data_IF_793765517318
#
_entry.id   IF_793765517318
#
_cell.length_a   1.000
_cell.length_b   1.000
_cell.length_c   1.000
_cell.angle_alpha   90.00
_cell.angle_beta   90.00
_cell.angle_gamma   90.00
#
_symmetry.space_group_name_H-M   'P 1'
#
loop_
_entity.id
_entity.type
_entity.pdbx_description
1 polymer ?
#
# COMPACT_ATOMS: atom_id res chain seq x y z
N UNK A 1 6.55 -14.70 20.98
CA UNK A 1 6.37 -15.27 20.00
C UNK A 1 7.58 -15.60 18.86
N UNK A 2 7.13 -16.87 18.31
CA UNK A 2 8.60 -18.09 17.64
C UNK A 2 8.97 -17.30 16.31
N UNK A 3 10.34 -17.61 16.12
CA UNK A 3 10.98 -16.73 15.00
C UNK A 3 10.39 -17.12 13.30
N UNK A 4 9.63 -17.95 13.75
CA UNK A 4 8.70 -18.19 12.35
C UNK A 4 7.87 -17.33 11.98
N UNK A 5 7.13 -16.99 13.31
CA UNK A 5 5.87 -16.24 12.90
C UNK A 5 6.20 -14.56 12.68
N UNK A 6 7.41 -14.33 12.98
CA UNK A 6 8.15 -13.25 12.50
C UNK A 6 8.42 -13.11 11.22
N UNK A 7 9.46 -13.83 10.91
CA UNK A 7 9.48 -13.67 9.39
C UNK A 7 8.50 -14.18 8.62
N UNK A 8 7.19 -14.87 8.91
CA UNK A 8 6.16 -14.78 8.01
C UNK A 8 5.46 -13.61 7.54
N UNK A 9 5.45 -13.10 8.84
CA UNK A 9 4.98 -11.39 9.11
C UNK A 9 5.63 -10.53 7.99
N UNK A 10 7.29 -10.32 8.24
CA UNK A 10 8.11 -9.83 7.42
C UNK A 10 7.67 -10.03 6.05
N UNK A 11 8.09 -11.17 5.62
CA UNK A 11 8.09 -11.26 4.46
C UNK A 11 6.50 -11.27 3.68
N UNK A 12 5.66 -11.14 4.37
CA UNK A 12 4.18 -10.81 3.89
C UNK A 12 4.23 -9.33 3.82
N UNK A 13 4.60 -8.40 4.68
CA UNK A 13 4.87 -7.22 4.70
C UNK A 13 5.77 -6.26 3.64
N UNK A 14 6.78 -7.30 3.15
CA UNK A 14 7.31 -6.73 2.48
C UNK A 14 7.08 -7.52 1.11
N UNK A 15 6.41 -7.93 0.69
CA UNK A 15 5.82 -8.44 -0.60
C UNK A 15 4.52 -7.25 -0.65
N UNK A 16 4.11 -7.17 0.44
CA UNK A 16 2.75 -6.05 -0.05
C UNK A 16 3.57 -4.78 -0.21
N UNK A 17 5.23 -4.24 0.53
CA UNK A 17 5.35 -3.02 -0.03
C UNK A 17 5.80 -3.25 -1.23
N UNK A 18 6.34 -4.04 -1.72
CA UNK A 18 6.91 -4.10 -3.17
C UNK A 18 5.76 -4.23 -3.85
N UNK A 19 4.59 -5.27 -4.04
CA UNK A 19 3.76 -4.95 -4.78
C UNK A 19 2.92 -3.62 -4.85
N UNK A 20 2.81 -2.89 -3.82
CA UNK A 20 2.17 -1.16 -3.61
C UNK A 20 3.27 -0.62 -4.71
N UNK A 21 4.47 -0.58 -4.40
CA UNK A 21 5.46 0.61 -5.32
C UNK A 21 5.53 -0.14 -6.62
N UNK A 22 5.37 -1.10 -7.04
CA UNK A 22 5.25 -1.60 -8.28
C UNK A 22 3.86 -0.59 -8.63
N UNK A 23 2.65 -0.77 -8.35
CA UNK A 23 1.73 -0.53 -8.73
C UNK A 23 1.81 1.09 -9.30
N UNK A 24 2.16 1.91 -8.22
CA UNK A 24 2.24 3.39 -7.98
C UNK A 24 3.12 3.88 -8.95
N UNK A 25 4.21 2.67 -9.06
CA UNK A 25 4.94 3.08 -10.39
C UNK A 25 4.89 3.00 -11.61
N UNK A 26 4.00 2.25 -11.85
CA UNK A 26 3.22 1.51 -12.97
C UNK A 26 2.26 3.03 -13.05
N UNK A 27 1.55 3.15 -12.47
CA UNK A 27 0.28 4.27 -12.48
C UNK A 27 0.72 4.98 -13.40
N UNK A 28 1.61 6.24 -12.22
CA UNK A 28 2.27 7.41 -12.30
C UNK A 28 3.53 7.30 -13.61
N UNK A 29 4.15 6.15 -14.32
CA UNK A 29 4.95 5.93 -15.31
C UNK A 29 3.94 6.05 -16.80
N UNK A 30 3.03 5.15 -16.72
CA UNK A 30 1.61 5.46 -17.59
C UNK A 30 1.07 6.57 -17.86
N UNK A 31 0.60 7.16 -16.47
CA UNK A 31 -0.56 8.68 -16.99
C UNK A 31 0.66 9.53 -17.15
N UNK A 32 1.76 9.92 -16.60
CA UNK A 32 2.68 10.66 -17.25
C UNK A 32 3.37 10.50 -18.62
N UNK A 33 3.42 9.51 -19.11
CA UNK A 33 3.82 9.13 -20.53
C UNK A 33 2.80 9.29 -21.35
N UNK A 34 1.19 9.13 -20.89
CA UNK A 34 0.36 9.41 -21.64
C UNK A 34 0.14 10.65 -22.06
N UNK A 35 0.11 11.43 -20.96
CA UNK A 35 0.49 13.06 -20.52
C UNK A 35 1.24 13.80 -21.55
N UNK A 36 2.08 13.03 -21.88
CA UNK A 36 3.23 13.57 -22.44
C UNK A 36 3.49 13.61 -24.12
N UNK A 37 2.68 12.42 -24.27
CA UNK A 37 2.55 12.05 -25.74
C UNK A 37 1.00 12.63 -26.37
N UNK A 38 0.11 13.45 -25.50
CA UNK A 38 -0.69 14.11 -25.70
C UNK A 38 -0.66 15.15 -25.51
N UNK A 39 0.31 15.59 -25.03
CA UNK A 39 0.77 17.05 -25.15
C UNK A 39 0.67 18.36 -23.58
N UNK A 40 0.38 17.26 -23.06
CA UNK A 40 -0.14 17.94 -22.07
C UNK A 40 0.85 18.66 -20.62
N UNK A 41 1.54 17.63 -20.78
CA UNK A 41 3.73 18.09 -19.95
C UNK A 41 3.64 19.46 -20.92
N UNK A 42 4.76 20.12 -19.97
CA UNK A 42 5.50 21.16 -20.27
C UNK A 42 6.72 20.49 -21.57
N UNK A 43 6.63 20.98 -22.40
CA UNK A 43 7.81 20.84 -23.47
C UNK A 43 9.61 20.49 -23.04
N UNK A 44 9.48 21.08 -21.75
CA UNK A 44 11.10 20.74 -21.39
C UNK A 44 10.86 19.19 -20.13
N UNK A 45 9.72 18.59 -19.86
CA UNK A 45 9.35 17.47 -20.22
C UNK A 45 10.24 16.59 -20.29
N UNK A 46 10.94 15.61 -19.56
CA UNK A 46 12.37 14.93 -20.16
C UNK A 46 11.33 13.73 -19.81
N UNK A 47 11.90 12.83 -20.82
CA UNK A 47 11.37 11.11 -20.34
C UNK A 47 12.45 10.78 -18.90
N UNK A 48 13.42 11.18 -18.74
CA UNK A 48 14.45 10.88 -17.79
C UNK A 48 13.65 11.59 -16.23
N UNK A 49 12.83 12.50 -16.46
CA UNK A 49 12.39 12.96 -15.20
C UNK A 49 11.01 12.67 -15.06
N UNK A 50 10.50 12.16 -16.07
CA UNK A 50 9.08 11.38 -15.93
C UNK A 50 9.20 9.99 -15.04
N UNK A 51 10.54 9.33 -15.51
CA UNK A 51 10.59 8.17 -15.16
C UNK A 51 11.42 8.31 -13.52
N UNK A 52 11.98 9.53 -13.25
CA UNK A 52 12.53 9.41 -11.86
C UNK A 52 11.43 10.21 -11.48
N UNK A 53 10.03 10.07 -11.62
CA UNK A 53 9.29 10.77 -10.55
C UNK A 53 8.31 9.31 -10.39
N UNK A 54 8.08 8.54 -11.31
CA UNK A 54 7.48 7.33 -11.29
C UNK A 54 8.27 6.90 -10.59
N UNK A 55 9.71 6.50 -10.63
CA UNK A 55 10.32 5.79 -9.53
C UNK A 55 10.42 6.49 -8.28
N UNK A 56 9.46 7.72 -7.84
CA UNK A 56 10.34 8.23 -6.46
C UNK A 56 8.27 7.90 -5.84
N UNK A 57 7.60 8.17 -6.57
CA UNK A 57 6.19 7.17 -6.15
C UNK A 57 6.28 5.68 -6.28
N UNK A 58 6.42 4.62 -6.90
CA UNK A 58 7.20 3.87 -6.48
C UNK A 58 7.31 3.85 -5.01
N UNK A 59 8.68 3.71 -4.76
CA UNK A 59 9.60 4.16 -3.36
C UNK A 59 8.25 4.79 -2.61
N UNK A 60 7.69 5.93 -2.70
CA UNK A 60 6.72 6.12 -1.40
C UNK A 60 5.60 4.94 -1.19
N UNK A 61 5.16 4.61 -2.43
CA UNK A 61 3.88 3.78 -2.78
C UNK A 61 4.71 2.38 -1.77
N UNK A 62 5.42 1.88 -1.51
CA UNK A 62 6.19 0.89 -1.35
C UNK A 62 6.20 0.65 0.11
N UNK A 63 7.08 2.21 0.77
CA UNK A 63 7.18 2.21 1.52
C UNK A 63 5.41 2.45 2.94
N UNK A 64 4.73 3.32 2.17
CA UNK A 64 3.10 2.99 2.57
C UNK A 64 2.24 1.93 2.82
N UNK A 65 2.75 1.20 1.54
CA UNK A 65 2.21 -0.51 1.37
C UNK A 65 2.60 -0.84 2.44
N UNK A 66 3.99 -1.11 2.74
CA UNK A 66 4.43 -1.83 3.97
C UNK A 66 3.82 -1.18 5.28
N UNK A 67 3.88 -0.27 5.54
CA UNK A 67 2.77 0.93 6.90
C UNK A 67 1.99 0.24 6.70
N UNK A 68 0.76 -0.20 5.88
CA UNK A 68 -0.41 -0.85 5.72
C UNK A 68 -0.21 -1.93 6.12
N UNK A 69 0.59 -2.45 5.37
CA UNK A 69 0.23 -4.16 6.03
C UNK A 69 0.56 -4.50 7.33
N UNK A 70 1.46 -3.42 8.05
CA UNK A 70 1.51 -3.43 9.68
C UNK A 70 0.05 -3.05 10.35
N UNK A 71 -0.39 -2.33 9.95
CA UNK A 71 -1.45 -1.61 10.45
C UNK A 71 -2.30 -2.66 10.59
N UNK A 72 -3.00 -3.25 9.39
CA UNK A 72 -3.83 -4.21 9.02
C UNK A 72 -2.88 -5.87 9.85
N UNK A 73 -2.10 -6.25 10.24
CA UNK A 73 -1.83 -6.85 11.14
C UNK A 73 -1.48 -6.35 13.04
N UNK A 74 -1.97 -5.21 13.20
CA UNK A 74 -2.01 -4.94 13.97
C UNK A 74 -3.58 -4.87 14.91
N UNK A 75 -4.33 -4.30 13.44
CA UNK A 75 -5.60 -4.00 14.05
C UNK A 75 -6.76 -4.99 13.59
N UNK A 76 -6.68 -6.12 12.74
CA UNK A 76 -7.43 -6.86 12.34
C UNK A 76 -6.84 -8.33 12.67
N UNK A 77 -5.62 -8.33 13.85
CA UNK A 77 -5.34 -9.80 14.11
C UNK A 77 -6.57 -10.52 14.59
N UNK A 78 -6.49 -11.91 14.27
CA UNK A 78 -7.07 -12.65 14.67
C UNK A 78 -8.92 -12.67 14.23
N UNK A 79 -9.13 -11.72 13.32
CA UNK A 79 -10.60 -11.49 12.61
C UNK A 79 -10.55 -12.34 11.63
N UNK A 80 -11.29 -13.16 10.90
CA UNK A 80 -11.97 -13.58 9.87
C UNK A 80 -12.08 -12.21 8.72
N UNK A 81 -12.09 -12.62 7.52
CA UNK A 81 -12.17 -11.38 7.00
C UNK A 81 -13.60 -11.04 6.23
N UNK A 82 -14.74 -12.18 5.84
CA UNK A 82 -15.85 -12.01 6.31
C UNK A 82 -16.75 -10.95 7.22
N UNK A 83 -15.40 -11.19 8.54
CA UNK A 83 -16.08 -10.29 9.45
C UNK A 83 -16.08 -8.78 9.69
N UNK A 84 -14.69 -8.44 9.09
CA UNK A 84 -14.37 -7.26 8.51
C UNK A 84 -15.47 -6.24 7.65
N UNK A 85 -15.89 -5.53 8.37
CA UNK A 85 -17.03 -4.35 7.38
C UNK A 85 -15.68 -3.56 6.69
N UNK A 86 -16.19 -3.66 5.56
CA UNK A 86 -15.63 -2.66 4.09
C UNK A 86 -15.33 -1.49 4.17
N UNK A 87 -16.61 -1.12 4.55
CA UNK A 87 -16.88 0.63 4.70
C UNK A 87 -15.88 0.94 5.60
N UNK A 88 -16.04 0.30 6.90
CA UNK A 88 -15.08 0.54 8.42
C UNK A 88 -13.84 0.33 7.64
N UNK A 89 -13.43 -0.73 7.50
CA UNK A 89 -11.70 -0.92 6.60
C UNK A 89 -10.82 0.03 5.87
N UNK A 90 -12.19 -0.03 4.55
CA UNK A 90 -11.95 1.22 3.42
C UNK A 90 -11.63 3.18 4.20
N UNK A 91 -12.23 3.74 4.91
CA UNK A 91 -12.63 4.60 6.00
C UNK A 91 -11.02 4.64 7.18
N UNK A 92 -10.39 3.35 6.97
CA UNK A 92 -9.40 3.12 8.00
C UNK A 92 -8.01 3.28 7.33
N UNK A 93 -7.99 2.60 6.04
CA UNK A 93 -6.97 2.72 5.21
C UNK A 93 -7.06 3.89 4.50
N UNK A 94 -8.08 5.01 4.68
CA UNK A 94 -8.01 6.10 4.13
C UNK A 94 -7.65 7.30 4.92
N UNK A 95 -7.82 7.42 6.13
CA UNK A 95 -7.52 7.65 7.58
C UNK A 95 -6.18 7.49 7.74
N UNK A 96 -5.84 6.49 7.56
CA UNK A 96 -4.01 5.75 7.72
C UNK A 96 -3.05 6.28 6.75
N UNK A 97 -3.88 6.37 5.54
CA UNK A 97 -2.62 7.08 4.22
C UNK A 97 -2.68 8.12 4.06
N UNK A 98 -3.99 9.39 4.73
CA UNK A 98 -3.82 10.50 5.08
C UNK A 98 -3.11 11.04 6.06
N UNK A 99 -3.04 10.52 6.58
CA UNK A 99 -1.72 10.61 7.92
C UNK A 99 -0.67 10.38 7.53
N UNK A 100 -0.49 9.17 6.87
CA UNK A 100 0.86 8.32 6.97
C UNK A 100 1.51 9.45 6.03
N UNK A 101 0.86 9.38 4.78
CA UNK A 101 2.09 10.22 3.42
C UNK A 101 2.41 10.86 3.46
N UNK A 102 1.64 12.37 3.73
CA UNK A 102 2.18 13.84 4.22
C UNK A 102 3.58 13.72 5.30
N UNK A 103 3.09 12.90 6.29
CA UNK A 103 3.95 12.99 8.00
C UNK A 103 5.40 11.84 7.26
N UNK A 104 5.26 11.33 6.23
CA UNK A 104 6.55 10.30 5.48
C UNK A 104 7.15 11.66 4.82
N UNK A 105 6.01 12.39 3.89
CA UNK A 105 7.15 13.59 2.63
C UNK A 105 7.56 14.52 3.90
N UNK A 106 6.81 14.69 4.69
CA UNK A 106 7.36 15.75 5.82
C UNK A 106 9.04 15.44 6.26
N UNK A 107 8.90 14.13 6.80
CA UNK A 107 10.00 13.77 7.21
C UNK A 107 11.27 13.79 6.16
N UNK A 108 11.09 12.65 5.54
CA UNK A 108 12.22 12.21 3.78
C UNK A 108 12.47 13.96 3.48
N UNK A 109 11.74 15.15 3.35
CA UNK A 109 12.09 16.37 3.17
C UNK A 109 13.21 16.54 4.15
N UNK A 110 13.04 16.96 5.74
CA UNK A 110 13.65 17.15 6.33
C UNK A 110 15.26 16.44 7.03
N UNK A 111 14.84 15.23 6.29
CA UNK A 111 15.89 14.28 6.24
C UNK A 111 17.02 14.32 5.24
N UNK A 112 16.55 14.98 4.73
CA UNK A 112 17.51 15.52 3.33
C UNK A 112 18.01 16.30 3.82
N UNK A 113 17.82 17.59 4.55
CA UNK A 113 18.19 18.70 4.90
C UNK A 113 17.42 20.04 4.11
N UNK A 114 16.15 19.34 3.80
CA UNK A 114 15.32 20.86 3.29
C UNK A 114 14.44 21.12 4.52
N UNK A 115 14.12 22.60 4.20
CA UNK A 115 13.20 23.03 5.74
C UNK A 115 11.42 22.50 5.82
N UNK A 116 10.99 22.31 6.59
CA UNK A 116 9.64 21.76 6.53
C UNK A 116 8.47 22.30 5.94
N UNK A 117 8.11 21.32 4.71
CA UNK A 117 6.95 21.58 3.97
C UNK A 117 5.84 22.46 4.46
N UNK A 118 5.15 23.44 4.06
CA UNK A 118 3.91 24.21 4.83
C UNK A 118 2.66 23.46 4.59
N UNK A 119 2.39 23.50 5.56
CA UNK A 119 0.88 22.48 5.97
C UNK A 119 0.18 22.87 5.16
N UNK A 120 -0.18 23.63 4.40
CA UNK A 120 -1.14 24.10 3.83
C UNK A 120 -1.55 23.68 2.15
N UNK A 121 0.55 23.13 1.64
CA UNK A 121 0.28 22.52 0.68
C UNK A 121 0.46 20.90 0.77
N UNK A 122 0.57 20.67 2.12
CA UNK A 122 0.30 19.13 2.16
C UNK A 122 -1.12 18.77 2.55
N UNK A 123 -2.36 19.80 2.41
CA UNK A 123 -3.80 19.31 2.63
C UNK A 123 -4.41 18.87 1.79
N UNK A 124 -4.02 19.38 0.39
CA UNK A 124 -4.40 18.31 -0.97
C UNK A 124 -3.77 16.90 -0.68
N UNK A 125 -2.75 16.97 -0.54
CA UNK A 125 -1.85 15.42 -0.68
C UNK A 125 -2.83 14.38 0.80
N UNK A 126 -3.08 15.18 1.52
CA UNK A 126 -3.83 14.44 2.82
C UNK A 126 -5.01 13.94 2.37
N UNK A 127 -6.37 14.97 1.08
CA UNK A 127 -7.44 14.75 0.78
C UNK A 127 -7.09 13.38 -0.50
N UNK A 128 -6.48 13.96 -1.34
CA UNK A 128 -6.54 12.79 -2.97
C UNK A 128 -5.66 11.11 -1.92
N UNK A 129 -4.41 11.27 -1.10
CA UNK A 129 -3.51 10.13 -0.61
C UNK A 129 -5.12 9.50 0.71
N UNK A 130 -6.01 9.83 1.27
CA UNK A 130 -6.97 9.83 1.73
C UNK A 130 -7.97 8.59 1.25
N UNK A 131 -8.31 9.58 0.15
CA UNK A 131 -9.75 9.26 -0.86
C UNK A 131 -8.83 7.88 -1.68
N UNK A 132 -7.36 7.85 -2.08
CA UNK A 132 -7.05 6.70 -2.88
C UNK A 132 -6.85 5.62 -1.99
N UNK A 133 -6.28 5.91 -0.56
CA UNK A 133 -6.07 4.88 0.19
C UNK A 133 -7.33 4.00 0.80
N UNK A 134 -8.59 4.74 0.71
CA UNK A 134 -10.07 4.73 1.05
C UNK A 134 -10.53 3.38 -0.05
N UNK A 135 -10.21 3.78 -1.24
CA UNK A 135 -10.75 3.15 -2.24
C UNK A 135 -9.63 1.63 -2.40
N UNK A 136 -8.41 1.64 -2.60
CA UNK A 136 -7.43 1.03 -2.41
C UNK A 136 -7.70 -0.03 -1.40
N UNK A 137 -7.69 0.41 0.06
CA UNK A 137 -8.27 -0.30 1.14
C UNK A 137 -9.22 -1.45 1.48
N UNK A 138 -10.31 -0.42 0.84
CA UNK A 138 -11.92 -1.14 0.29
C UNK A 138 -12.19 -2.53 -0.43
N UNK A 139 -11.39 -1.58 -1.66
CA UNK A 139 -11.17 -2.75 -3.27
C UNK A 139 -10.10 -4.06 -2.52
N UNK A 140 -9.29 -3.99 -2.17
CA UNK A 140 -8.41 -5.43 -1.66
C UNK A 140 -9.35 -5.84 -0.41
N UNK A 141 -9.74 -5.46 0.18
CA UNK A 141 -10.73 -6.18 1.33
C UNK A 141 -12.12 -7.22 0.52
N UNK A 142 -12.79 -6.27 -0.81
CA UNK A 142 -13.37 -6.69 -1.13
C UNK A 142 -12.75 -8.32 -1.89
N UNK A 143 -12.20 -7.89 -2.17
CA UNK A 143 -10.93 -8.81 -3.55
C UNK A 143 -10.99 -10.09 -2.85
N UNK A 144 -10.66 -9.73 -1.84
CA UNK A 144 -10.06 -11.25 -0.39
C UNK A 144 -11.64 -11.37 0.54
N UNK A 145 -11.94 -11.06 0.65
CA UNK A 145 -13.56 -11.71 0.81
C UNK A 145 -13.90 -12.38 -0.14
N UNK A 146 -13.96 -12.38 -1.47
CA UNK A 146 -14.50 -12.94 -2.49
C UNK A 146 -13.58 -14.47 -2.87
N UNK A 147 -12.32 -13.73 -3.25
CA UNK A 147 -11.68 -15.13 -3.65
C UNK A 147 -11.82 -16.20 -1.71
N UNK A 148 -12.10 -15.75 -0.71
CA UNK A 148 -12.74 -16.83 0.37
C UNK A 148 -13.60 -17.91 -0.05
N UNK A 149 -14.69 -16.87 -0.59
CA UNK A 149 -16.42 -17.15 -0.61
C UNK A 149 -15.63 -18.31 -1.69
N UNK A 150 -14.77 -17.86 -2.70
CA UNK A 150 -14.59 -19.20 -3.81
C UNK A 150 -13.52 -20.38 -4.04
N UNK A 151 -12.96 -20.68 -2.58
CA UNK A 151 -11.86 -21.02 -2.64
C UNK A 151 -12.45 -21.73 -1.19
N UNK A 152 -13.31 -22.29 -0.56
CA UNK A 152 -13.13 -22.46 0.88
C UNK A 152 -12.13 -24.01 1.58
N UNK A 153 -11.39 -24.16 1.07
CA UNK A 153 -10.38 -25.05 1.67
C UNK A 153 -8.77 -25.18 1.82
N UNK A 154 -8.41 -24.46 0.72
CA UNK A 154 -6.75 -24.54 0.44
C UNK A 154 -6.02 -23.72 1.38
N UNK A 155 -6.67 -22.63 2.07
CA UNK A 155 -5.97 -22.35 3.19
C UNK A 155 -5.76 -22.97 4.72
N UNK A 156 -6.77 -24.02 4.53
CA UNK A 156 -6.55 -25.18 6.21
C UNK A 156 -5.70 -26.16 5.97
N UNK A 157 -5.15 -26.65 4.93
CA UNK A 157 -4.71 -28.20 5.03
C UNK A 157 -2.53 -27.20 4.71
N UNK A 158 -2.12 -27.75 5.89
CA UNK A 158 -1.10 -27.92 5.86
C UNK A 158 -1.21 -29.07 6.75
N UNK A 159 -1.32 -30.51 6.30
CA UNK A 159 -1.32 -31.85 6.83
C UNK A 159 -0.60 -31.68 7.88
N UNK A 160 -0.83 -31.73 9.12
CA UNK A 160 -0.34 -32.33 10.45
C UNK A 160 0.02 -34.21 9.55
N UNK A 161 1.64 -34.04 9.85
CA UNK A 161 2.56 -35.09 9.48
C UNK A 161 1.74 -36.05 10.16
N UNK A 162 0.40 -36.63 10.62
CA UNK A 162 0.51 -37.90 10.86
C UNK A 162 1.42 -38.84 10.79
N UNK A 163 1.92 -38.88 11.79
CA UNK A 163 3.36 -40.43 12.15
C UNK A 163 2.53 -41.66 12.24
N UNK A 164 2.50 -42.61 11.63
CA UNK A 164 1.93 -43.93 11.93
C UNK A 164 1.46 -44.12 13.04
N UNK A 165 0.37 -45.30 13.08
CA UNK A 165 0.02 -45.94 13.95
C UNK A 165 0.98 -47.04 14.64
N UNK A 166 1.89 -46.94 15.79
CA UNK A 166 2.76 -48.15 15.99
C UNK A 166 3.92 -48.57 14.85
#
# INVERSE_FOLDING_TARGET
>A
MSAPTRFRRLRAAFGTAVTWGFIWFGILLAGLSVARLAGVLPANASWIGIVSFAVRAGVIGGVAGGAFAAFIGLVYQGKRLSDISWVRFALGGGIATAVFVPLFLQFMNVATGGPPVAWGLLTDDMVLTGVLGAVAAGTMLKVAQRAETTLPGRIREKPELVGPPE
#
